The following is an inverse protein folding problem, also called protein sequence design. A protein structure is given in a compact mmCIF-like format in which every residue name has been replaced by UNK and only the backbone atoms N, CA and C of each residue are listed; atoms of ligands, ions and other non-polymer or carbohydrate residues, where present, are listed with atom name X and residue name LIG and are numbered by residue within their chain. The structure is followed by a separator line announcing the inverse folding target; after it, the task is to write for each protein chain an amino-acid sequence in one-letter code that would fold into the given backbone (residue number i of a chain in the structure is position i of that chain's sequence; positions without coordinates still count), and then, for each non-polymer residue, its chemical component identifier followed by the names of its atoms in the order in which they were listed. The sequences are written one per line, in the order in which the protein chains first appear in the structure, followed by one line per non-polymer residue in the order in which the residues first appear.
data_IF_374264154233
#
_entry.id   IF_374264154233
#
_cell.length_a   1.000
_cell.length_b   1.000
_cell.length_c   1.000
_cell.angle_alpha   90.00
_cell.angle_beta   90.00
_cell.angle_gamma   90.00
#
_symmetry.space_group_name_H-M   'P 1'
#
loop_
_entity.id
_entity.type
_entity.pdbx_description
1 polymer ?
#
# COMPACT_ATOMS: atom_id res chain seq x y z
N UNK A 1 24.74 18.30 -2.24
CA UNK A 1 24.68 17.26 -1.31
C UNK A 1 23.43 17.65 -0.25
N UNK A 2 22.06 16.70 -1.00
CA UNK A 2 21.02 17.52 0.26
C UNK A 2 21.41 16.31 0.97
N UNK A 3 21.30 16.95 2.13
CA UNK A 3 20.98 16.26 4.12
C UNK A 3 19.26 15.85 3.47
N UNK A 4 19.43 14.28 4.10
CA UNK A 4 18.03 13.80 4.50
C UNK A 4 17.55 14.70 6.09
N UNK A 5 16.41 14.11 6.11
CA UNK A 5 15.72 14.85 7.41
C UNK A 5 15.13 13.52 7.87
N UNK A 6 14.68 13.35 8.99
CA UNK A 6 14.09 12.36 10.08
C UNK A 6 13.07 13.59 11.13
N UNK A 7 11.97 12.91 11.04
CA UNK A 7 10.90 13.40 11.79
C UNK A 7 10.18 12.23 12.60
N UNK A 8 9.19 12.95 13.66
CA UNK A 8 8.15 11.60 14.40
C UNK A 8 6.87 11.36 13.14
N UNK A 9 6.38 9.91 13.44
CA UNK A 9 5.55 9.93 13.02
C UNK A 9 4.34 10.86 13.69
N UNK A 10 2.96 11.16 13.17
CA UNK A 10 2.36 12.07 13.45
C UNK A 10 2.25 13.22 14.12
N UNK A 11 3.63 13.91 13.54
CA UNK A 11 4.39 15.69 13.67
C UNK A 11 4.18 15.84 11.68
N UNK A 12 3.86 17.18 12.14
CA UNK A 12 3.40 17.43 10.62
C UNK A 12 5.15 17.26 9.53
N UNK A 13 5.22 16.73 8.46
CA UNK A 13 6.30 16.71 7.46
C UNK A 13 6.85 17.18 7.00
N UNK A 14 8.16 17.01 7.58
CA UNK A 14 9.20 17.88 7.20
C UNK A 14 9.33 19.29 5.60
N UNK A 15 9.60 20.34 5.74
CA UNK A 15 9.67 20.74 4.64
C UNK A 15 10.14 20.66 3.83
N UNK A 16 11.12 19.79 3.72
CA UNK A 16 12.07 19.22 2.22
C UNK A 16 11.06 17.85 1.46
N UNK A 17 9.71 17.35 2.38
CA UNK A 17 9.02 16.31 1.40
C UNK A 17 7.92 17.25 1.04
N UNK A 18 7.58 16.73 -0.75
CA UNK A 18 6.61 17.51 -1.49
C UNK A 18 5.18 17.10 -1.18
N UNK A 19 4.33 18.06 -1.13
CA UNK A 19 2.65 18.34 -0.43
C UNK A 19 2.52 16.81 -1.43
N UNK A 20 2.51 16.59 -2.14
CA UNK A 20 2.28 15.28 -3.24
C UNK A 20 2.30 13.74 -2.40
N UNK A 21 2.99 14.38 -1.29
CA UNK A 21 3.33 12.69 -0.49
C UNK A 21 2.62 13.21 1.08
N UNK A 22 2.11 14.54 1.39
CA UNK A 22 1.80 14.47 2.61
C UNK A 22 0.60 13.49 2.58
N UNK A 23 -0.66 13.02 1.94
CA UNK A 23 -1.91 12.38 2.06
C UNK A 23 -1.14 10.70 2.36
N UNK A 24 0.01 10.41 1.62
CA UNK A 24 0.28 9.08 1.27
C UNK A 24 0.81 8.57 3.06
N UNK A 25 1.38 9.63 3.37
CA UNK A 25 2.73 9.37 4.32
C UNK A 25 1.53 9.28 5.66
N UNK A 26 0.22 9.82 5.80
CA UNK A 26 -1.07 9.96 6.82
C UNK A 26 -1.46 8.48 6.45
N UNK A 27 -1.91 8.22 4.92
CA UNK A 27 -2.84 6.96 5.01
C UNK A 27 -1.26 5.67 5.84
N UNK A 28 -0.06 6.09 5.89
CA UNK A 28 0.68 4.96 5.77
C UNK A 28 0.93 4.57 7.66
N UNK A 29 0.96 6.23 8.05
CA UNK A 29 1.04 6.12 9.69
C UNK A 29 -0.47 5.36 10.10
N UNK A 30 -1.38 5.57 9.57
CA UNK A 30 -2.70 5.00 9.89
C UNK A 30 -2.62 3.51 10.01
N UNK A 31 -2.09 2.90 9.08
CA UNK A 31 -1.49 1.23 8.62
C UNK A 31 -0.48 1.39 9.10
N UNK A 32 0.25 1.87 9.97
CA UNK A 32 1.41 1.04 10.42
C UNK A 32 1.11 2.28 12.04
N UNK A 33 0.37 2.26 12.75
CA UNK A 33 0.64 2.59 14.02
C UNK A 33 1.55 2.33 14.92
N UNK A 34 2.51 1.52 15.21
CA UNK A 34 3.47 1.29 15.81
C UNK A 34 4.81 1.77 15.40
N UNK A 35 4.86 2.31 14.40
CA UNK A 35 6.21 2.59 13.64
C UNK A 35 6.08 4.22 14.46
N UNK A 36 7.24 4.20 14.81
CA UNK A 36 7.80 5.66 15.37
C UNK A 36 8.53 7.09 14.65
N UNK A 37 9.01 6.68 13.71
CA UNK A 37 9.58 8.00 12.78
C UNK A 37 9.84 7.80 11.21
N UNK A 38 10.02 8.56 10.37
CA UNK A 38 10.01 8.45 9.45
C UNK A 38 11.62 9.48 8.77
N UNK A 39 12.26 8.45 8.25
CA UNK A 39 13.56 9.05 7.32
C UNK A 39 13.40 9.25 5.95
N UNK A 40 13.39 10.75 5.29
CA UNK A 40 13.06 11.23 4.30
C UNK A 40 15.29 11.13 3.58
N UNK A 41 15.32 10.56 2.78
CA UNK A 41 16.32 10.43 1.98
C UNK A 41 16.16 10.65 0.10
N UNK A 42 17.14 11.77 0.07
CA UNK A 42 17.23 12.36 -1.53
C UNK A 42 17.88 11.07 -2.56
N UNK A 43 17.26 10.40 -3.19
CA UNK A 43 18.04 9.64 -4.11
C UNK A 43 18.53 10.28 -5.36
N UNK A 44 18.87 10.45 -6.21
CA UNK A 44 18.68 11.09 -7.78
C UNK A 44 18.30 12.25 -7.76
N UNK A 45 18.11 13.10 -6.79
CA UNK A 45 17.33 13.67 -7.35
C UNK A 45 15.26 13.60 -5.92
N UNK A 46 15.68 12.43 -6.33
CA UNK A 46 14.08 11.93 -5.99
C UNK A 46 13.97 11.67 -4.64
N UNK A 47 12.55 12.17 -3.88
CA UNK A 47 12.67 12.26 -2.28
C UNK A 47 12.09 10.93 -1.96
N UNK A 48 12.68 10.08 -1.03
CA UNK A 48 12.01 8.71 -0.54
C UNK A 48 12.05 8.91 0.86
N UNK A 49 10.84 8.34 1.29
CA UNK A 49 10.67 8.56 2.94
C UNK A 49 10.08 7.49 3.46
N UNK A 50 11.24 6.88 4.21
CA UNK A 50 11.30 5.55 4.92
C UNK A 50 10.08 5.71 6.24
N UNK A 51 9.37 4.66 6.69
CA UNK A 51 8.57 4.79 7.62
C UNK A 51 9.36 3.48 8.63
N UNK A 52 10.29 3.86 9.81
CA UNK A 52 10.68 2.60 10.78
C UNK A 52 10.90 1.39 9.83
N UNK A 53 10.84 1.01 8.90
CA UNK A 53 11.69 0.55 8.09
C UNK A 53 10.67 -0.42 7.67
N UNK A 54 9.49 -0.08 8.02
CA UNK A 54 8.46 -0.75 7.75
C UNK A 54 7.60 -0.65 6.44
N UNK A 55 7.45 0.54 5.53
CA UNK A 55 7.26 1.17 4.52
C UNK A 55 7.66 2.37 4.07
N UNK A 56 7.93 2.48 2.51
CA UNK A 56 8.00 3.48 2.36
C UNK A 56 7.25 4.66 1.03
N UNK A 57 7.17 5.71 0.87
CA UNK A 57 6.86 6.83 0.00
C UNK A 57 7.65 7.27 -0.71
N UNK A 58 7.45 7.49 -2.15
CA UNK A 58 8.82 7.87 -2.86
C UNK A 58 7.86 8.83 -4.50
N UNK A 59 8.19 9.15 -5.00
CA UNK A 59 7.70 9.94 -6.29
C UNK A 59 8.63 8.71 -6.98
N UNK A 60 7.68 8.57 -8.20
CA UNK A 60 8.59 8.24 -9.33
C UNK A 60 8.75 8.91 -10.41
N UNK A 61 9.95 8.61 -11.93
CA UNK A 61 10.48 9.46 -12.66
C UNK A 61 9.58 10.71 -13.42
N UNK A 62 7.82 10.10 -13.08
CA UNK A 62 6.83 11.12 -13.89
C UNK A 62 6.21 12.17 -12.44
N UNK A 63 6.37 11.73 -11.56
CA UNK A 63 5.86 12.79 -10.06
C UNK A 63 4.72 11.53 -9.56
N UNK A 64 4.68 10.71 -9.96
CA UNK A 64 3.43 9.76 -9.30
C UNK A 64 3.72 9.53 -8.19
N UNK A 65 3.00 9.24 -7.09
CA UNK A 65 3.04 8.71 -5.75
C UNK A 65 3.16 7.81 -5.90
N UNK A 66 4.46 7.22 -5.19
CA UNK A 66 4.69 5.41 -5.02
C UNK A 66 4.79 5.06 -3.70
N UNK A 67 3.82 3.77 -2.88
CA UNK A 67 3.95 3.46 -1.43
C UNK A 67 4.09 1.90 -1.43
N UNK A 68 4.74 1.28 -0.93
CA UNK A 68 4.67 -0.12 -0.45
C UNK A 68 5.32 -0.17 0.99
N UNK A 69 5.59 -2.07 1.53
CA UNK A 69 6.34 -2.28 2.40
C UNK A 69 7.70 -2.02 2.11
N UNK A 70 8.45 -1.91 3.07
CA UNK A 70 10.09 -2.25 2.72
C UNK A 70 10.17 -3.64 3.00
N UNK A 71 10.29 -4.22 1.63
CA UNK A 71 10.53 -5.64 1.97
C UNK A 71 12.29 -6.08 2.36
N UNK A 72 12.44 -6.58 3.40
CA UNK A 72 14.05 -6.62 3.61
C UNK A 72 14.31 -7.03 2.57
N UNK A 73 15.56 -6.16 2.04
CA UNK A 73 16.28 -6.49 0.91
C UNK A 73 15.87 -5.76 -0.46
N UNK A 74 15.02 -4.80 -0.47
CA UNK A 74 14.93 -4.10 -2.04
C UNK A 74 15.06 -2.78 -1.73
N UNK A 75 16.19 -2.90 -1.35
CA UNK A 75 17.11 -1.43 -1.96
C UNK A 75 17.04 -1.25 -2.95
N UNK A 76 16.52 -0.55 -3.74
CA UNK A 76 16.26 -0.51 -5.38
C UNK A 76 15.32 -1.34 -6.33
N UNK A 77 14.67 -0.93 -7.05
CA UNK A 77 14.07 -0.93 -8.40
C UNK A 77 12.83 -2.50 -8.47
N UNK A 78 11.56 -1.86 -7.70
CA UNK A 78 10.48 -2.47 -7.76
C UNK A 78 9.89 -1.31 -8.76
N UNK A 79 9.35 -1.57 -9.98
CA UNK A 79 8.92 -0.94 -11.33
C UNK A 79 7.41 -0.75 -11.17
N UNK A 80 6.90 -0.45 -11.79
CA UNK A 80 5.19 0.43 -11.21
C UNK A 80 4.25 -0.58 -11.18
N UNK A 81 3.84 -0.96 -9.91
CA UNK A 81 1.85 -1.09 -9.84
C UNK A 81 1.21 -0.38 -10.05
N UNK A 82 0.57 -0.74 -11.10
CA UNK A 82 -0.62 0.23 -11.90
C UNK A 82 -1.50 0.47 -10.54
N UNK A 83 -2.44 1.83 -10.70
CA UNK A 83 -2.93 2.46 -9.94
C UNK A 83 -3.78 1.78 -9.67
N UNK A 84 -4.85 1.72 -8.73
CA UNK A 84 -5.60 0.93 -7.90
C UNK A 84 -7.30 1.45 -8.62
N UNK A 85 -7.51 1.52 -9.97
CA UNK A 85 -9.19 2.54 -10.01
C UNK A 85 -9.68 1.30 -9.56
N UNK A 86 -10.37 1.48 -8.73
CA UNK A 86 -11.72 0.82 -8.28
C UNK A 86 -12.59 2.29 -8.23
N UNK A 87 -13.03 2.57 -9.77
CA UNK A 87 -13.96 3.30 -9.79
C UNK A 87 -15.25 2.76 -9.03
N UNK A 88 -16.62 3.73 -8.28
CA UNK A 88 -17.33 2.78 -7.56
C UNK A 88 -18.30 3.93 -8.10
N UNK A 89 -19.36 2.74 -8.23
CA UNK A 89 -21.40 3.30 -8.37
C UNK A 89 -21.67 2.83 -9.61
N UNK A 90 -22.90 3.13 -9.68
CA UNK A 90 -23.88 1.66 -9.62
C UNK A 90 -24.96 1.72 -11.01
N UNK A 91 -25.44 0.82 -11.25
CA UNK A 91 -26.16 0.33 -12.04
C UNK A 91 -27.55 -0.62 -11.90
N UNK A 92 -28.70 -0.33 -11.75
CA UNK A 92 -29.99 -1.33 -11.18
C UNK A 92 -30.68 -1.74 -12.40
N UNK A 93 -30.53 -3.11 -12.10
CA UNK A 93 -31.62 -4.33 -13.25
C UNK A 93 -31.88 -5.72 -12.99
N UNK A 94 -32.44 -5.55 -12.47
CA UNK A 94 -33.08 -7.57 -12.29
C UNK A 94 -33.42 -8.17 -13.80
N UNK A 95 -33.47 -9.58 -14.41
CA UNK A 95 -34.33 -10.05 -14.22
C UNK A 95 -34.75 -11.45 -13.19
N UNK A 96 -35.78 -12.10 -12.79
CA UNK A 96 -36.45 -12.94 -11.94
C UNK A 96 -35.88 -14.49 -12.88
N UNK A 97 -35.66 -15.54 -12.08
CA UNK A 97 -36.95 -16.61 -12.18
C UNK A 97 -36.15 -17.49 -12.60
N UNK A 98 -36.14 -19.03 -11.69
CA UNK A 98 -35.97 -20.14 -12.43
C UNK A 98 -35.94 -21.35 -10.98
N UNK A 99 -36.55 -22.22 -10.70
CA UNK A 99 -36.51 -22.95 -9.58
C UNK A 99 -36.26 -24.17 -9.81
N UNK A 100 -35.78 -25.06 -9.29
CA UNK A 100 -35.73 -26.66 -8.91
C UNK A 100 -34.24 -26.63 -9.12
N UNK A 101 -33.74 -27.89 -8.74
CA UNK A 101 -33.78 -29.31 -7.73
C UNK A 101 -32.94 -29.88 -7.33
N UNK A 102 -32.82 -30.40 -6.58
CA UNK A 102 -31.88 -31.74 -5.89
C UNK A 102 -30.65 -31.72 -5.64
N UNK A 103 -30.07 -32.30 -4.96
CA UNK A 103 -29.87 -33.60 -4.51
C UNK A 103 -28.31 -34.19 -5.22
N UNK A 104 -26.82 -33.74 -4.56
CA UNK A 104 -26.08 -35.05 -4.99
C UNK A 104 -25.41 -35.25 -3.50
N UNK A 105 -25.19 -36.46 -2.72
CA UNK A 105 -24.81 -37.02 -2.09
C UNK A 105 -23.04 -37.36 -2.14
N UNK A 106 -22.11 -36.76 -1.29
CA UNK A 106 -20.81 -37.44 -1.11
C UNK A 106 -19.98 -36.73 0.42
N UNK A 107 -20.44 -37.11 1.43
CA UNK A 107 -19.85 -38.32 2.30
C UNK A 107 -18.73 -39.65 1.32
N UNK A 108 -17.64 -38.55 2.18
CA UNK A 108 -15.95 -38.88 1.72
C UNK A 108 -15.52 -39.04 3.24
N UNK A 109 -16.07 -40.06 4.65
CA UNK A 109 -15.26 -39.85 5.69
C UNK A 109 -13.90 -40.17 5.69
N UNK A 110 -12.84 -38.99 6.65
CA UNK A 110 -11.66 -40.16 7.30
C UNK A 110 -10.98 -40.71 6.35
N UNK A 111 -10.06 -40.57 5.88
CA UNK A 111 -8.71 -41.32 5.65
C UNK A 111 -7.30 -40.22 6.14
N UNK A 112 -7.62 -39.60 6.92
CA UNK A 112 -6.04 -38.87 7.66
C UNK A 112 -5.46 -39.30 8.75
N UNK A 113 -5.44 -40.81 8.99
CA UNK A 113 -4.88 -41.66 10.06
C UNK A 113 -4.09 -42.88 10.00
N UNK A 114 -3.06 -42.68 9.36
CA UNK A 114 -2.32 -43.61 9.83
C UNK A 114 -0.79 -42.67 9.20
#
# INVERSE_FOLDING_TARGET
MQLGARWRAGDPPHRGVPEALHGTIAEQEAQHPTAGAWTLTWLEGRPVCELDNVAFVTLDVVGRVRTGPLREGDGAASAPSAPHDRAAAPAAGGPAGVDGDSDDNDDDDDDWLK
#
